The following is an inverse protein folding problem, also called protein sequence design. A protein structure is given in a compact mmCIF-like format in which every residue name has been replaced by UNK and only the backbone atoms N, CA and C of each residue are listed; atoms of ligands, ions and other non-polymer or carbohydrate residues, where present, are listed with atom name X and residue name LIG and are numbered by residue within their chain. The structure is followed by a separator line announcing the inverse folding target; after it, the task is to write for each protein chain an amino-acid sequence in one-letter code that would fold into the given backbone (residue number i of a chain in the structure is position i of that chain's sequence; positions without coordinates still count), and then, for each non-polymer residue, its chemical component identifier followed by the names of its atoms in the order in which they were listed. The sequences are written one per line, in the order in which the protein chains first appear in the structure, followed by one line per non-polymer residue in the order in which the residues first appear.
data_IF_125607449097
#
_entry.id   IF_125607449097
#
_cell.length_a   1.000
_cell.length_b   1.000
_cell.length_c   1.000
_cell.angle_alpha   90.00
_cell.angle_beta   90.00
_cell.angle_gamma   90.00
#
_symmetry.space_group_name_H-M   'P 1'
#
loop_
_entity.id
_entity.type
_entity.pdbx_description
1 polymer ?
#
# COMPACT_ATOMS: atom_id res chain seq x y z
N UNK A 1 -11.80 7.74 14.22
CA UNK A 1 -10.54 7.47 13.15
C UNK A 1 -10.14 6.06 12.91
N UNK A 2 -9.99 5.12 12.01
CA UNK A 2 -9.61 3.72 12.47
C UNK A 2 -8.09 3.90 12.42
N UNK A 3 -7.55 2.91 13.37
CA UNK A 3 -6.39 2.71 14.01
C UNK A 3 -5.82 2.49 12.23
N UNK A 4 -4.31 2.75 11.81
CA UNK A 4 -3.78 1.88 10.86
C UNK A 4 -2.70 0.83 11.62
N UNK A 5 -2.34 0.11 11.27
CA UNK A 5 -1.45 -1.04 11.56
C UNK A 5 -1.17 -1.55 10.14
N UNK A 6 0.70 -1.97 10.20
CA UNK A 6 0.99 -2.24 9.05
C UNK A 6 1.90 -3.48 9.59
N UNK A 7 1.75 -4.92 8.84
CA UNK A 7 2.14 -6.36 9.14
C UNK A 7 3.49 -6.27 8.64
N UNK A 8 4.33 -6.85 9.42
CA UNK A 8 5.36 -7.19 9.83
C UNK A 8 6.14 -6.98 7.85
N UNK A 9 5.63 -8.13 7.13
CA UNK A 9 6.05 -8.09 5.36
C UNK A 9 6.03 -6.83 4.76
N UNK A 10 4.93 -5.94 5.38
CA UNK A 10 4.77 -4.66 4.86
C UNK A 10 6.40 -4.14 4.53
N UNK A 11 7.33 -4.05 5.42
CA UNK A 11 8.52 -3.41 5.27
C UNK A 11 9.49 -4.24 4.57
N UNK A 12 9.41 -5.37 4.28
CA UNK A 12 9.97 -6.39 3.47
C UNK A 12 9.21 -5.86 1.81
N UNK A 13 7.96 -5.30 1.79
CA UNK A 13 7.59 -5.05 0.26
C UNK A 13 8.57 -3.59 -0.17
N UNK A 14 8.76 -2.41 1.14
CA UNK A 14 9.26 -1.70 0.64
C UNK A 14 10.58 -1.55 1.08
N UNK A 15 11.66 -2.34 0.96
CA UNK A 15 12.98 -2.89 0.94
C UNK A 15 12.69 -3.24 -0.37
N UNK A 16 11.72 -4.09 -0.40
CA UNK A 16 12.26 -5.00 -2.29
C UNK A 16 11.82 -3.91 -3.39
N UNK A 17 10.77 -2.76 -2.78
CA UNK A 17 10.99 -1.51 -3.69
C UNK A 17 11.70 -0.92 -3.80
N UNK A 18 12.34 -0.64 -3.09
CA UNK A 18 13.43 -0.13 -2.70
C UNK A 18 14.62 -0.32 -3.49
N UNK A 19 15.13 -1.62 -3.61
CA UNK A 19 16.00 -2.58 -4.33
C UNK A 19 15.83 -2.49 -5.30
N UNK A 20 14.68 -2.53 -5.93
CA UNK A 20 14.23 -2.27 -7.46
C UNK A 20 14.83 -1.26 -8.05
N UNK A 21 13.82 0.15 -7.47
CA UNK A 21 14.19 1.17 -7.92
C UNK A 21 15.89 2.09 -8.36
N UNK A 22 16.55 1.18 -7.27
CA UNK A 22 17.98 1.04 -7.16
C UNK A 22 18.34 0.61 -8.35
N UNK A 23 18.10 -0.39 -8.93
CA UNK A 23 18.72 -0.76 -10.19
C UNK A 23 18.00 -0.03 -11.17
N UNK A 24 17.28 0.63 -11.60
CA UNK A 24 16.34 1.38 -12.34
C UNK A 24 17.12 3.03 -12.07
N UNK A 25 18.21 3.34 -11.51
CA UNK A 25 18.30 4.29 -11.28
C UNK A 25 17.71 5.41 -10.98
N UNK A 26 16.15 5.70 -10.70
CA UNK A 26 15.00 6.42 -9.94
C UNK A 26 15.54 7.61 -8.64
N UNK A 27 16.25 8.34 -8.55
CA UNK A 27 16.27 9.35 -7.63
C UNK A 27 15.49 9.67 -6.89
N UNK A 28 14.21 9.54 -7.01
CA UNK A 28 13.18 9.64 -6.31
C UNK A 28 12.26 8.91 -5.20
N UNK A 29 12.95 8.15 -4.57
CA UNK A 29 12.84 6.76 -3.68
C UNK A 29 12.21 7.15 -2.49
N UNK A 30 12.50 8.72 -1.78
CA UNK A 30 11.82 8.29 -0.82
C UNK A 30 10.53 9.24 -0.62
N UNK A 31 10.70 10.15 -1.57
CA UNK A 31 9.09 10.57 -2.17
C UNK A 31 8.57 9.75 -2.25
N UNK A 32 8.48 8.83 -3.44
CA UNK A 32 7.45 7.66 -3.86
C UNK A 32 7.41 6.61 -2.18
N UNK A 33 7.99 6.48 -1.31
CA UNK A 33 7.33 5.96 -0.34
C UNK A 33 6.58 7.06 1.14
N UNK A 34 7.25 8.23 0.77
CA UNK A 34 6.19 9.35 1.37
C UNK A 34 4.86 9.58 0.37
N UNK A 35 4.95 8.93 -0.37
CA UNK A 35 3.04 9.46 -1.64
C UNK A 35 2.42 8.08 -0.85
N UNK A 36 3.09 6.79 -1.14
CA UNK A 36 2.33 5.98 -0.45
C UNK A 36 1.63 5.86 1.09
N UNK A 37 2.94 6.49 1.81
CA UNK A 37 2.59 6.25 2.95
C UNK A 37 1.35 7.18 3.25
N UNK A 38 0.81 8.69 2.35
CA UNK A 38 0.26 9.65 2.79
C UNK A 38 -1.19 9.08 1.99
N UNK A 39 -0.78 8.54 1.07
CA UNK A 39 -1.89 8.02 0.59
C UNK A 39 -2.84 7.01 1.06
N UNK A 40 -2.50 6.14 2.10
CA UNK A 40 -2.94 5.20 3.05
C UNK A 40 -3.41 5.88 4.27
N UNK A 41 -2.63 6.82 4.48
CA UNK A 41 -3.67 8.09 5.81
C UNK A 41 -5.27 7.87 5.24
N UNK A 42 -5.73 8.14 4.14
CA UNK A 42 -7.12 8.59 4.07
C UNK A 42 -8.01 7.39 4.74
N UNK A 43 -7.36 5.90 4.89
CA UNK A 43 -7.66 4.90 5.20
C UNK A 43 -8.35 4.77 6.69
N UNK A 44 -7.92 5.95 7.39
CA UNK A 44 -8.18 6.27 8.98
C UNK A 44 -9.60 6.97 8.99
N UNK A 45 -10.03 7.79 7.91
CA UNK A 45 -10.96 8.44 7.49
C UNK A 45 -12.27 7.56 6.62
N UNK A 46 -12.03 6.88 6.04
CA UNK A 46 -12.49 6.45 4.63
C UNK A 46 -12.11 4.67 4.60
N UNK A 47 -12.16 3.97 5.68
CA UNK A 47 -11.69 2.41 5.86
C UNK A 47 -12.66 1.44 4.72
N UNK A 48 -13.60 1.71 4.72
CA UNK A 48 -14.72 0.97 3.20
C UNK A 48 -13.88 1.49 1.67
N UNK A 49 -13.49 2.43 1.90
CA UNK A 49 -13.26 3.20 0.35
C UNK A 49 -12.87 2.28 -0.47
N UNK A 50 -11.57 1.43 -0.21
CA UNK A 50 -10.87 0.86 -0.74
C UNK A 50 -11.97 -0.53 -2.18
N UNK A 51 -11.14 -1.02 -3.12
CA UNK A 51 -11.82 -2.03 -4.16
C UNK A 51 -12.02 -3.26 -3.21
N UNK A 52 -13.44 -4.14 -3.04
CA UNK A 52 -13.35 -5.18 -2.79
C UNK A 52 -12.72 -6.40 -3.75
N UNK A 53 -11.75 -7.42 -3.05
CA UNK A 53 -11.35 -8.24 -3.86
C UNK A 53 -11.86 -9.98 -3.54
N UNK A 54 -11.13 -10.43 -2.45
CA UNK A 54 -11.76 -11.25 -1.66
C UNK A 54 -12.64 -11.41 -0.33
N UNK A 55 -12.72 -12.49 0.45
CA UNK A 55 -13.39 -12.06 1.53
C UNK A 55 -13.27 -11.04 2.04
N UNK A 56 -12.26 -10.40 3.14
CA UNK A 56 -12.60 -9.24 3.71
C UNK A 56 -11.27 -8.42 3.69
N UNK A 57 -10.53 -8.48 2.26
CA UNK A 57 -9.70 -7.62 1.62
C UNK A 57 -10.26 -6.91 0.71
N UNK A 58 -9.63 -5.86 0.82
CA UNK A 58 -9.90 -4.67 0.07
C UNK A 58 -8.09 -3.94 -0.61
N UNK A 59 -8.22 -3.64 -1.71
CA UNK A 59 -7.14 -2.45 -2.90
C UNK A 59 -7.56 -1.33 -2.45
N UNK A 60 -6.16 -0.72 -2.60
CA UNK A 60 -6.28 0.81 -2.14
C UNK A 60 -5.28 1.21 -3.70
N UNK A 61 -5.99 1.60 -4.55
CA UNK A 61 -4.95 2.10 -5.92
C UNK A 61 -4.54 3.30 -5.84
N UNK A 62 -3.25 3.38 -5.82
CA UNK A 62 -2.12 4.60 -5.43
C UNK A 62 -1.11 4.68 -6.22
N UNK A 63 -1.47 6.66 -6.83
CA UNK A 63 -1.23 6.96 -8.26
C UNK A 63 -1.76 6.72 -9.21
N UNK A 64 -0.79 6.47 -11.12
CA UNK A 64 -1.40 5.96 -12.01
C UNK A 64 -0.43 5.60 -13.08
N UNK A 65 -0.77 4.93 -14.21
CA UNK A 65 0.32 4.76 -14.69
C UNK A 65 1.41 3.80 -14.28
N UNK A 66 2.54 3.79 -15.06
CA UNK A 66 4.05 3.37 -14.48
C UNK A 66 4.25 4.12 -13.36
N UNK A 67 3.56 4.41 -12.16
CA UNK A 67 3.62 5.10 -10.77
C UNK A 67 2.44 4.33 -10.10
N UNK A 68 1.85 3.09 -10.63
CA UNK A 68 1.01 2.20 -10.03
C UNK A 68 1.32 2.00 -8.72
N UNK A 69 0.82 1.71 -7.58
CA UNK A 69 0.83 1.08 -6.24
C UNK A 69 -0.78 0.58 -5.85
N UNK A 70 -0.40 -0.94 -5.08
CA UNK A 70 -1.70 -1.17 -4.72
C UNK A 70 -0.91 -1.59 -3.39
N UNK A 71 -2.35 -1.18 -2.16
CA UNK A 71 -2.14 -1.37 -1.06
C UNK A 71 -2.92 -2.57 -0.66
N UNK A 72 -2.82 -3.51 -0.04
CA UNK A 72 -3.74 -4.53 0.26
C UNK A 72 -3.59 -4.44 1.61
N UNK A 73 -5.17 -4.40 2.17
CA UNK A 73 -5.43 -4.51 3.44
C UNK A 73 -6.86 -5.17 3.68
N UNK A 74 -6.77 -4.73 4.91
CA UNK A 74 -8.42 -5.50 5.60
C UNK A 74 -8.93 -4.43 6.58
N UNK A 75 -9.68 -4.13 6.54
CA UNK A 75 -10.48 -3.10 7.95
C UNK A 75 -11.50 -4.18 8.55
N UNK A 76 -11.66 -4.57 9.87
CA UNK A 76 -11.87 -4.94 11.14
C UNK A 76 -12.86 -4.12 11.69
N UNK A 77 -13.82 -4.09 11.23
CA UNK A 77 -15.28 -2.63 12.12
C UNK A 77 -15.16 -2.85 13.45
N UNK A 78 -14.77 -4.68 14.69
CA UNK A 78 -15.42 -4.60 15.71
C UNK A 78 -14.11 -4.07 16.34
N UNK A 79 -12.88 -3.89 16.07
CA UNK A 79 -12.01 -3.14 16.20
C UNK A 79 -11.65 -1.63 16.17
N UNK A 80 -12.19 -0.90 14.70
CA UNK A 80 -12.00 0.37 14.12
C UNK A 80 -10.48 0.34 13.53
N UNK A 81 -9.84 -1.05 13.02
CA UNK A 81 -8.51 -0.88 12.66
C UNK A 81 -8.48 -1.71 11.20
N UNK A 82 -7.82 -0.81 10.17
CA UNK A 82 -7.27 -0.99 8.92
C UNK A 82 -5.79 -1.83 8.91
N UNK A 83 -5.76 -3.24 8.86
CA UNK A 83 -4.69 -4.05 8.89
C UNK A 83 -4.02 -3.61 6.79
N UNK A 84 -3.18 -2.99 7.07
CA UNK A 84 -2.05 -3.28 5.95
C UNK A 84 -1.34 -4.18 5.76
N UNK A 85 -1.68 -5.36 4.44
CA UNK A 85 -0.55 -6.58 4.46
C UNK A 85 0.27 -6.72 3.56
N UNK A 86 0.50 -5.59 2.48
CA UNK A 86 1.52 -5.84 1.66
C UNK A 86 0.72 -4.63 0.70
N UNK A 87 2.62 -4.26 0.15
CA UNK A 87 2.48 -3.01 -0.88
C UNK A 87 2.78 -3.28 -1.78
N UNK A 88 2.47 -3.58 -3.48
CA UNK A 88 2.42 -4.39 -4.37
C UNK A 88 2.70 -3.06 -5.29
N UNK A 89 3.77 -3.08 -5.98
CA UNK A 89 3.80 -1.89 -7.32
C UNK A 89 3.73 -2.62 -8.71
N UNK A 90 3.50 -1.85 -9.38
CA UNK A 90 2.87 -2.65 -10.72
C UNK A 90 4.05 -2.94 -11.49
N UNK A 91 5.50 -2.81 -11.41
CA UNK A 91 6.33 -3.87 -11.80
C UNK A 91 6.38 -4.77 -11.23
N UNK A 92 6.06 -5.04 -10.13
CA UNK A 92 5.85 -6.72 -9.76
C UNK A 92 4.31 -6.96 -9.96
N UNK A 93 3.93 -6.42 -11.08
CA UNK A 93 2.37 -7.60 -10.41
C UNK A 93 2.21 -7.30 -12.19
N UNK A 94 3.39 -7.18 -13.51
CA UNK A 94 3.32 -7.38 -14.62
C UNK A 94 4.53 -8.26 -15.09
N UNK A 95 4.47 -9.53 -14.27
CA UNK A 95 4.81 -10.82 -15.25
C UNK A 95 4.05 -11.58 -15.98
#
# INVERSE_FOLDING_TARGET
MARIEWAPEVFDDFERFLRHMAEFGIADRTERIGEIIEAIQILAHSPAIGRPVKAELRELIIGRASRGSIALFRFVPDIDTVFILAIRTQREAGG
#
